data_IF_317381547472
#
_entry.id   IF_317381547472
#
_cell.length_a   1.000
_cell.length_b   1.000
_cell.length_c   1.000
_cell.angle_alpha   90.00
_cell.angle_beta   90.00
_cell.angle_gamma   90.00
#
_symmetry.space_group_name_H-M   'P 1'
#
loop_
_entity.id
_entity.type
_entity.pdbx_description
1 polymer ?
#
# COMPACT_ATOMS: atom_id res chain seq x y z
N UNK A 1 -31.82 -10.04 16.61
CA UNK A 1 -30.99 -8.84 16.54
C UNK A 1 -31.22 -7.50 16.27
N UNK A 2 -31.54 -6.97 16.95
CA UNK A 2 -32.02 -5.43 16.68
C UNK A 2 -30.90 -4.55 15.15
N UNK A 3 -31.90 -4.67 14.17
CA UNK A 3 -31.07 -3.87 13.06
C UNK A 3 -30.96 -2.52 13.95
N UNK A 4 -29.68 -1.98 14.42
CA UNK A 4 -29.28 -1.00 14.95
C UNK A 4 -29.84 0.55 13.32
N UNK A 5 -31.24 0.86 13.79
CA UNK A 5 -31.52 1.52 12.89
C UNK A 5 -30.65 3.26 13.09
N UNK A 6 -30.22 3.70 12.13
CA UNK A 6 -29.36 4.98 12.36
C UNK A 6 -30.01 6.01 11.81
N UNK A 7 -30.51 7.52 12.34
CA UNK A 7 -30.79 8.42 11.88
C UNK A 7 -30.21 9.42 10.87
N UNK A 8 -30.56 10.08 10.59
CA UNK A 8 -29.62 10.80 9.40
C UNK A 8 -29.13 12.18 10.26
N UNK A 9 -29.33 12.61 11.77
CA UNK A 9 -29.37 13.49 12.82
C UNK A 9 -28.52 13.02 13.66
N UNK A 10 -27.93 11.83 13.93
CA UNK A 10 -26.66 10.72 14.80
C UNK A 10 -25.70 11.54 13.22
N UNK A 11 -25.71 11.22 12.26
CA UNK A 11 -25.12 10.90 10.99
C UNK A 11 -24.96 12.41 10.91
N UNK A 12 -25.38 13.32 11.14
CA UNK A 12 -24.79 14.82 11.04
C UNK A 12 -23.87 14.79 11.96
N UNK A 13 -24.12 14.46 13.18
CA UNK A 13 -22.95 14.79 14.14
C UNK A 13 -21.55 14.03 14.57
N UNK A 14 -21.83 13.15 13.31
CA UNK A 14 -20.28 11.82 12.86
C UNK A 14 -19.31 12.53 12.38
N UNK A 15 -18.42 13.13 12.29
CA UNK A 15 -17.14 13.45 11.31
C UNK A 15 -17.20 12.18 10.51
N UNK A 16 -17.80 11.74 9.43
CA UNK A 16 -17.54 10.63 8.92
C UNK A 16 -16.14 10.24 8.52
N UNK A 17 -15.31 11.50 7.63
CA UNK A 17 -14.39 11.08 7.38
C UNK A 17 -13.09 11.20 8.45
N UNK A 18 -13.10 11.40 9.71
CA UNK A 18 -12.95 10.83 11.09
C UNK A 18 -12.85 9.59 11.69
N UNK A 19 -13.90 8.50 10.74
CA UNK A 19 -14.18 7.26 11.32
C UNK A 19 -12.97 6.27 11.20
N UNK A 20 -13.10 5.31 11.67
CA UNK A 20 -12.24 4.27 10.74
C UNK A 20 -13.20 3.90 9.70
N UNK A 21 -12.00 2.60 9.17
CA UNK A 21 -12.76 1.59 7.92
C UNK A 21 -13.79 1.06 8.18
N UNK A 22 -13.90 0.27 9.75
CA UNK A 22 -14.74 -0.32 9.66
C UNK A 22 -16.16 -0.25 9.66
N UNK A 23 -16.07 1.11 10.60
CA UNK A 23 -17.34 1.88 11.02
C UNK A 23 -17.82 2.71 9.87
N UNK A 24 -17.24 2.53 9.14
CA UNK A 24 -17.23 3.52 7.74
C UNK A 24 -18.12 2.53 6.89
N UNK A 25 -17.98 1.06 6.79
CA UNK A 25 -18.58 0.26 5.94
C UNK A 25 -19.98 -0.35 6.50
N UNK A 26 -19.78 -0.14 7.99
CA UNK A 26 -21.00 -0.14 8.58
C UNK A 26 -21.91 0.61 8.32
N UNK A 27 -21.23 1.40 8.49
CA UNK A 27 -22.57 2.90 7.96
C UNK A 27 -23.46 3.24 6.56
N UNK A 28 -22.33 2.52 5.81
CA UNK A 28 -22.16 2.10 4.23
C UNK A 28 -23.81 1.49 4.55
N UNK A 29 -24.03 0.57 5.24
CA UNK A 29 -25.59 -0.45 4.80
C UNK A 29 -26.52 0.04 5.88
N UNK A 30 -26.30 1.11 6.38
CA UNK A 30 -27.29 1.52 7.50
C UNK A 30 -28.01 2.73 6.63
N UNK A 31 -28.79 2.95 5.57
CA UNK A 31 -29.21 3.75 4.69
C UNK A 31 -30.71 4.08 6.26
N UNK A 32 -30.67 5.32 6.40
CA UNK A 32 -32.12 6.01 6.94
C UNK A 32 -33.43 6.33 6.32
N UNK A 33 -34.58 5.25 6.15
CA UNK A 33 -35.30 5.49 5.49
C UNK A 33 -36.65 5.18 6.12
N UNK A 34 -36.86 6.26 6.89
CA UNK A 34 -38.17 6.89 7.97
C UNK A 34 -39.07 7.38 6.77
N UNK A 35 -40.34 6.88 7.67
CA UNK A 35 -41.97 7.41 6.98
C UNK A 35 -41.83 8.72 7.18
N UNK A 36 -42.15 9.59 6.30
CA UNK A 36 -41.79 11.03 6.54
C UNK A 36 -43.57 11.87 6.65
N UNK A 37 -43.73 12.35 7.58
CA UNK A 37 -45.24 13.40 7.31
C UNK A 37 -44.53 14.90 6.86
N UNK A 38 -44.40 14.66 5.34
CA UNK A 38 -43.98 15.78 4.41
C UNK A 38 -45.22 15.89 3.66
N UNK A 39 -45.48 17.43 3.71
CA UNK A 39 -46.80 17.60 3.43
C UNK A 39 -46.91 18.57 2.48
N UNK A 40 -46.78 18.61 0.96
CA UNK A 40 -46.78 20.58 0.33
C UNK A 40 -48.25 20.39 -0.13
N UNK A 41 -48.54 21.93 -0.55
CA UNK A 41 -49.90 22.53 -0.45
C UNK A 41 -49.13 23.53 -1.92
N UNK A 42 -49.57 23.17 -3.00
CA UNK A 42 -49.45 24.07 -3.71
C UNK A 42 -50.83 24.90 -4.28
N UNK A 43 -51.05 26.46 -3.85
CA UNK A 43 -52.54 27.02 -4.53
C UNK A 43 -52.78 27.47 -5.60
N UNK A 44 -53.56 27.11 -6.52
CA UNK A 44 -53.76 27.61 -7.63
C UNK A 44 -54.98 28.51 -7.73
N UNK A 45 -55.09 29.70 -8.46
CA UNK A 45 -56.30 30.00 -8.16
C UNK A 45 -57.67 29.59 -8.49
N UNK A 46 -57.82 28.47 -8.72
CA UNK A 46 -59.19 27.68 -8.80
C UNK A 46 -59.12 26.19 -7.82
N UNK A 47 -57.73 26.20 -7.58
CA UNK A 47 -58.02 24.43 -6.62
C UNK A 47 -56.57 24.67 -5.87
N UNK A 48 -56.87 23.67 -4.71
CA UNK A 48 -55.51 23.69 -4.00
C UNK A 48 -54.81 22.03 -4.12
N UNK A 49 -53.32 22.14 -4.72
CA UNK A 49 -52.93 20.48 -4.71
C UNK A 49 -52.28 20.28 -3.82
N UNK A 50 -52.63 19.02 -3.57
CA UNK A 50 -51.91 18.35 -2.24
C UNK A 50 -51.05 17.45 -2.33
N UNK A 51 -50.15 17.53 -2.29
CA UNK A 51 -48.70 16.66 -2.35
C UNK A 51 -48.63 15.75 -0.91
N UNK A 52 -47.96 14.54 -0.92
CA UNK A 52 -47.77 13.87 0.58
C UNK A 52 -46.54 13.22 -0.24
N UNK A 53 -45.69 12.49 0.94
CA UNK A 53 -44.29 11.65 0.63
C UNK A 53 -45.14 10.37 0.92
N UNK A 54 -44.46 10.14 -0.39
CA UNK A 54 -44.56 8.55 -0.86
C UNK A 54 -43.45 7.35 -0.38
N UNK A 55 -43.59 6.46 0.60
CA UNK A 55 -42.21 5.82 0.67
C UNK A 55 -42.18 5.23 -0.11
N UNK A 56 -42.75 4.81 -1.40
CA UNK A 56 -42.09 4.16 -2.83
C UNK A 56 -41.13 5.02 -3.21
N UNK A 57 -40.70 5.67 -3.24
CA UNK A 57 -39.74 6.90 -3.55
C UNK A 57 -38.87 6.09 -2.97
N UNK A 58 -37.71 5.59 -2.02
CA UNK A 58 -36.96 5.11 -1.22
C UNK A 58 -36.66 3.95 -2.05
N UNK A 59 -37.37 2.82 -2.71
CA UNK A 59 -37.46 1.88 -3.67
C UNK A 59 -37.11 2.62 -5.35
N UNK A 60 -37.55 3.46 -5.50
CA UNK A 60 -37.27 3.93 -7.02
C UNK A 60 -35.90 4.75 -7.13
N UNK A 61 -35.19 5.38 -5.69
CA UNK A 61 -34.00 6.00 -6.09
C UNK A 61 -33.50 5.86 -4.80
N UNK A 62 -32.67 5.25 -5.29
CA UNK A 62 -31.94 3.82 -3.81
C UNK A 62 -30.73 5.16 -3.36
N UNK A 63 -30.52 5.99 -4.00
CA UNK A 63 -29.66 7.13 -3.44
C UNK A 63 -30.35 7.95 -2.38
N UNK A 64 -31.85 7.78 -1.89
CA UNK A 64 -32.44 9.26 -1.53
C UNK A 64 -32.72 8.58 0.01
N UNK A 65 -32.41 9.19 0.84
CA UNK A 65 -32.54 8.94 2.35
C UNK A 65 -33.53 10.12 2.81
N UNK A 66 -34.11 9.90 4.48
CA UNK A 66 -34.87 10.43 4.79
C UNK A 66 -34.56 10.90 6.46
N UNK A 67 -35.05 12.25 6.74
CA UNK A 67 -34.65 12.49 8.21
C UNK A 67 -36.22 12.58 8.81
N UNK A 68 -36.22 12.19 9.83
CA UNK A 68 -37.21 12.04 10.70
C UNK A 68 -37.17 13.53 11.60
N UNK A 69 -36.62 13.70 12.11
CA UNK A 69 -36.74 15.00 12.75
C UNK A 69 -37.00 16.34 12.42
N UNK A 70 -36.91 16.49 10.89
CA UNK A 70 -36.68 17.69 9.83
C UNK A 70 -37.83 17.32 8.61
N UNK A 71 -38.13 16.06 8.85
CA UNK A 71 -39.39 15.51 8.10
C UNK A 71 -38.84 16.53 6.53
N UNK A 72 -37.42 16.02 5.85
CA UNK A 72 -36.86 16.40 4.39
C UNK A 72 -36.15 14.94 3.94
N UNK A 73 -35.52 15.28 2.79
CA UNK A 73 -34.95 14.30 1.95
C UNK A 73 -33.41 14.77 1.81
N UNK A 74 -32.60 13.62 1.62
CA UNK A 74 -30.78 13.86 1.66
C UNK A 74 -30.80 12.89 0.72
N UNK A 75 -29.23 12.90 0.11
CA UNK A 75 -28.80 12.02 -0.57
C UNK A 75 -27.85 11.13 0.15
N UNK A 76 -28.26 9.95 0.20
CA UNK A 76 -27.31 8.99 1.43
C UNK A 76 -26.07 9.26 1.42
N UNK A 77 -25.39 8.88 -0.27
CA UNK A 77 -23.64 8.80 -0.43
C UNK A 77 -23.41 10.74 -0.50
N UNK A 78 -24.15 11.39 -1.51
CA UNK A 78 -23.85 12.85 -0.91
C UNK A 78 -23.56 13.50 0.57
N UNK A 79 -24.56 12.67 1.37
CA UNK A 79 -24.64 13.00 2.55
C UNK A 79 -23.09 12.28 3.26
N UNK A 80 -22.58 11.51 3.19
CA UNK A 80 -21.18 10.71 3.76
C UNK A 80 -20.40 11.22 3.05
N UNK A 81 -19.92 11.26 2.24
CA UNK A 81 -19.08 11.87 0.73
C UNK A 81 -19.03 13.32 0.39
N UNK A 82 -19.84 13.94 0.46
CA UNK A 82 -19.86 15.30 0.03
C UNK A 82 -18.44 16.27 0.69
N UNK A 83 -17.73 16.89 -0.17
CA UNK A 83 -16.95 17.81 0.05
C UNK A 83 -17.60 19.18 -0.21
N UNK A 84 -16.83 20.01 0.93
CA UNK A 84 -17.60 21.46 1.36
C UNK A 84 -18.07 22.03 0.58
N UNK A 85 -17.21 22.39 -0.80
CA UNK A 85 -17.71 22.75 -2.10
C UNK A 85 -18.62 22.76 -3.22
N UNK A 86 -19.71 21.10 -2.68
CA UNK A 86 -20.38 21.13 -4.07
C UNK A 86 -21.26 21.26 -3.75
N UNK A 87 -22.29 21.36 -4.59
CA UNK A 87 -24.03 21.69 -4.48
C UNK A 87 -24.73 21.28 -3.21
N UNK A 88 -25.32 22.19 -2.30
CA UNK A 88 -25.28 22.08 -0.90
C UNK A 88 -27.23 21.74 -0.68
N UNK A 89 -27.34 21.86 -2.00
CA UNK A 89 -28.71 21.34 -1.74
C UNK A 89 -29.32 19.80 -1.16
N UNK A 90 -28.87 18.60 -1.30
CA UNK A 90 -29.26 17.57 -0.96
C UNK A 90 -28.63 17.32 0.35
N UNK A 91 -27.72 18.06 0.72
CA UNK A 91 -26.91 17.93 1.94
C UNK A 91 -26.97 18.40 3.21
N UNK A 92 -27.06 19.93 2.93
CA UNK A 92 -27.39 20.76 3.91
C UNK A 92 -28.37 21.40 3.59
N UNK A 93 -29.06 22.13 2.79
CA UNK A 93 -30.36 22.71 2.46
C UNK A 93 -31.46 21.77 2.19
N UNK A 94 -31.17 20.92 2.11
CA UNK A 94 -32.44 19.63 2.38
C UNK A 94 -33.64 19.45 1.39
N UNK A 95 -34.23 18.73 0.89
CA UNK A 95 -35.26 18.81 -0.32
C UNK A 95 -36.62 18.57 0.49
N UNK A 96 -37.93 19.31 0.62
CA UNK A 96 -38.64 19.57 0.78
C UNK A 96 -40.06 20.02 -0.11
N UNK A 97 -39.61 20.36 -1.43
CA UNK A 97 -40.13 20.13 -2.72
C UNK A 97 -40.60 18.84 -3.10
N UNK A 98 -41.90 18.56 -2.85
CA UNK A 98 -42.89 17.15 -3.49
C UNK A 98 -43.01 17.54 -4.58
N UNK A 99 -43.23 19.10 -5.18
CA UNK A 99 -43.47 19.56 -6.44
C UNK A 99 -42.63 18.74 -7.52
N UNK A 100 -41.75 19.20 -7.98
CA UNK A 100 -40.32 19.42 -8.71
C UNK A 100 -39.30 18.53 -8.34
N UNK A 101 -40.03 17.55 -7.31
CA UNK A 101 -38.76 16.50 -6.55
C UNK A 101 -38.35 15.47 -7.64
N UNK A 102 -38.98 15.08 -8.67
CA UNK A 102 -38.00 13.90 -10.01
C UNK A 102 -37.44 14.55 -10.47
N UNK A 103 -37.70 15.76 -10.80
CA UNK A 103 -37.07 16.49 -11.91
C UNK A 103 -35.31 17.12 -10.96
N UNK A 104 -35.64 17.17 -9.60
CA UNK A 104 -34.30 17.66 -8.68
C UNK A 104 -33.93 16.00 -8.77
N UNK A 105 -34.29 15.42 -8.32
CA UNK A 105 -33.43 13.81 -8.16
C UNK A 105 -32.77 13.61 -9.74
N UNK A 106 -33.50 13.82 -10.75
CA UNK A 106 -32.82 13.37 -12.02
C UNK A 106 -31.54 14.56 -12.43
N UNK A 107 -31.90 15.64 -12.27
CA UNK A 107 -30.53 16.55 -12.42
C UNK A 107 -29.47 16.52 -11.47
N UNK A 108 -29.90 15.82 -9.69
CA UNK A 108 -28.73 15.67 -8.80
C UNK A 108 -27.72 14.54 -9.50
N UNK A 109 -28.65 13.35 -10.13
CA UNK A 109 -28.43 11.66 -10.31
C UNK A 109 -26.92 12.06 -11.00
N UNK A 110 -27.19 13.39 -12.33
CA UNK A 110 -26.38 13.66 -13.29
C UNK A 110 -25.36 14.72 -12.92
N UNK A 111 -25.38 15.21 -11.89
CA UNK A 111 -24.66 16.16 -11.07
C UNK A 111 -22.67 15.29 -10.60
N UNK A 112 -21.61 16.12 -11.15
CA UNK A 112 -20.49 15.58 -10.71
C UNK A 112 -20.37 15.20 -9.50
N UNK A 113 -20.99 15.91 -8.36
CA UNK A 113 -20.70 16.11 -7.18
C UNK A 113 -21.60 14.33 -6.64
N UNK A 114 -22.29 14.21 -7.10
CA UNK A 114 -22.75 13.04 -7.27
C UNK A 114 -22.27 11.69 -7.55
N UNK A 115 -21.96 11.90 -9.12
CA UNK A 115 -21.01 10.82 -9.40
C UNK A 115 -19.71 10.59 -8.99
N UNK A 116 -18.86 11.53 -8.13
CA UNK A 116 -17.73 11.38 -7.62
C UNK A 116 -18.34 10.95 -6.26
N UNK A 117 -18.97 11.38 -5.21
CA UNK A 117 -19.93 10.77 -4.31
C UNK A 117 -20.13 9.23 -4.07
N UNK A 118 -21.06 8.55 -5.12
CA UNK A 118 -21.31 7.34 -5.41
C UNK A 118 -20.15 6.25 -5.60
N UNK A 119 -19.09 7.13 -6.71
CA UNK A 119 -17.56 6.69 -6.74
C UNK A 119 -17.34 6.07 -5.30
N UNK A 120 -17.01 6.88 -4.69
CA UNK A 120 -16.08 6.89 -3.45
C UNK A 120 -17.36 5.79 -2.50
N UNK A 121 -18.84 6.12 -2.51
CA UNK A 121 -19.54 5.05 -1.80
C UNK A 121 -19.38 3.54 -1.98
N UNK A 122 -19.26 3.46 -3.48
CA UNK A 122 -18.89 2.60 -4.16
C UNK A 122 -17.85 1.75 -3.88
N UNK A 123 -16.50 2.35 -3.85
CA UNK A 123 -15.24 1.60 -3.48
C UNK A 123 -14.58 1.54 -1.91
N UNK A 124 -15.50 2.60 -1.33
CA UNK A 124 -15.57 2.28 0.49
C UNK A 124 -15.62 0.29 0.24
N UNK A 125 -14.59 -0.09 1.31
CA UNK A 125 -14.07 -1.17 1.71
C UNK A 125 -14.05 -2.25 0.38
N UNK A 126 -14.18 -1.97 -0.85
CA UNK A 126 -13.37 -2.44 -1.63
C UNK A 126 -11.59 -2.25 -1.76
N UNK A 127 -11.21 -3.31 -2.13
CA UNK A 127 -9.66 -3.19 -1.60
C UNK A 127 -9.52 -2.59 -3.10
N UNK A 128 -8.56 -1.60 -2.48
CA UNK A 128 -7.64 -0.91 -3.84
C UNK A 128 -7.14 -1.83 -4.58
N UNK A 129 -7.01 -1.54 -5.74
CA UNK A 129 -6.02 -2.79 -6.58
C UNK A 129 -4.88 -1.92 -6.64
N UNK A 130 -4.97 -0.57 -7.01
CA UNK A 130 -3.48 0.02 -6.93
C UNK A 130 -2.86 0.40 -5.92
N UNK A 131 -3.37 0.18 -4.29
CA UNK A 131 -3.10 0.14 -3.22
C UNK A 131 -2.35 -1.28 -3.07
N UNK A 132 -2.73 -2.04 -3.24
CA UNK A 132 -2.22 -4.09 -3.24
C UNK A 132 -0.89 -3.58 -4.37
N UNK A 133 -1.14 -3.00 -5.51
CA UNK A 133 0.12 -3.26 -6.17
C UNK A 133 1.35 -2.54 -5.71
N UNK A 134 1.27 -1.08 -5.14
CA UNK A 134 2.04 -0.72 -4.70
C UNK A 134 2.78 -1.14 -3.19
N UNK A 135 2.03 -1.78 -2.21
CA UNK A 135 2.14 -2.67 -1.70
C UNK A 135 3.72 -3.53 -1.93
N UNK A 136 2.61 -4.54 -2.85
CA UNK A 136 3.28 -5.13 -3.41
C UNK A 136 4.62 -4.87 -4.13
N UNK A 137 5.01 -3.97 -4.86
CA UNK A 137 5.90 -3.41 -5.56
C UNK A 137 6.95 -2.71 -4.53
N UNK A 138 6.69 -2.26 -3.56
CA UNK A 138 7.59 -2.14 -2.31
C UNK A 138 7.69 -2.96 -1.72
N UNK A 139 7.42 -4.07 -1.36
CA UNK A 139 7.74 -5.30 -1.12
C UNK A 139 8.79 -5.67 -1.50
N UNK A 140 8.53 -6.12 -2.80
CA UNK A 140 9.55 -6.58 -4.32
C UNK A 140 10.88 -6.13 -3.72
N UNK A 141 10.82 -4.58 -3.81
CA UNK A 141 11.87 -3.47 -3.91
C UNK A 141 12.64 -3.64 -2.77
N UNK A 142 11.85 -3.92 -1.59
CA UNK A 142 12.50 -4.16 -0.54
C UNK A 142 13.28 -5.69 0.27
N UNK A 143 12.40 -6.69 -0.58
CA UNK A 143 13.46 -7.81 -0.95
C UNK A 143 14.77 -7.89 -1.51
N UNK A 144 14.18 -7.31 -2.80
CA UNK A 144 15.48 -7.19 -3.80
C UNK A 144 16.56 -6.82 -3.12
N UNK A 145 16.76 -5.55 -2.44
CA UNK A 145 17.56 -4.99 -2.11
C UNK A 145 18.21 -5.96 -0.76
N UNK A 146 17.38 -6.80 0.36
CA UNK A 146 17.99 -6.96 0.93
C UNK A 146 18.86 -8.46 0.73
N UNK A 147 18.32 -8.74 -0.60
CA UNK A 147 19.05 -9.93 -1.11
C UNK A 147 20.50 -9.07 -2.04
N UNK A 148 20.52 -8.26 -2.59
CA UNK A 148 21.42 -7.76 -2.99
C UNK A 148 22.44 -7.40 -2.15
N UNK A 149 21.99 -6.69 -0.56
CA UNK A 149 22.95 -6.71 0.59
C UNK A 149 23.46 -7.77 1.17
N UNK A 150 23.04 -9.29 1.05
CA UNK A 150 23.45 -10.11 1.68
C UNK A 150 24.38 -10.50 0.36
N UNK A 151 23.96 -10.59 -0.86
CA UNK A 151 25.14 -10.84 -2.18
C UNK A 151 26.57 -10.46 -2.26
N UNK A 152 25.97 -9.08 -1.67
CA UNK A 152 27.90 -8.12 -1.58
C UNK A 152 28.36 -8.75 0.03
N UNK A 153 27.51 -8.70 0.78
CA UNK A 153 27.95 -8.91 2.27
C UNK A 153 29.20 -9.89 2.40
N UNK A 154 28.53 -11.29 1.68
CA UNK A 154 29.32 -12.80 1.92
C UNK A 154 30.47 -12.75 0.82
N UNK A 155 30.46 -12.37 -0.50
CA UNK A 155 31.90 -11.87 -0.67
C UNK A 155 32.71 -11.29 -0.26
N UNK A 156 32.34 -10.26 0.32
CA UNK A 156 33.40 -9.49 1.29
C UNK A 156 33.49 -10.39 2.39
N UNK A 157 33.45 -10.89 2.57
CA UNK A 157 33.87 -11.85 4.07
C UNK A 157 35.13 -12.92 3.55
N UNK A 158 34.42 -13.26 2.59
CA UNK A 158 35.31 -14.26 1.69
C UNK A 158 36.96 -13.58 1.21
N UNK A 159 36.41 -12.49 0.72
CA UNK A 159 37.64 -11.85 0.36
C UNK A 159 38.58 -11.20 1.55
N UNK A 160 37.90 -11.12 2.96
CA UNK A 160 38.70 -10.74 3.85
C UNK A 160 39.35 -11.92 4.12
N UNK A 161 38.97 -12.65 3.91
CA UNK A 161 39.89 -14.14 4.35
C UNK A 161 41.22 -14.30 3.95
N UNK A 162 40.70 -14.22 1.76
CA UNK A 162 41.80 -14.42 1.09
C UNK A 162 43.13 -13.05 1.31
N UNK A 163 42.28 -11.80 1.76
CA UNK A 163 43.74 -11.12 2.28
C UNK A 163 44.26 -11.05 3.35
N UNK A 164 43.69 -12.24 4.57
CA UNK A 164 44.00 -12.37 5.43
C UNK A 164 45.02 -13.50 5.42
N UNK A 165 44.93 -14.30 4.20
CA UNK A 165 46.16 -15.21 3.73
C UNK A 165 47.26 -14.79 2.88
N UNK A 166 46.89 -13.43 2.44
CA UNK A 166 48.15 -12.81 1.85
C UNK A 166 48.51 -12.19 2.18
N UNK A 167 48.61 -11.26 3.63
CA UNK A 167 49.02 -10.42 4.82
C UNK A 167 49.68 -11.10 5.69
N UNK A 168 49.87 -12.43 5.93
CA UNK A 168 50.39 -13.37 6.64
C UNK A 168 51.10 -14.04 5.71
N UNK A 169 50.90 -14.74 4.43
CA UNK A 169 52.09 -15.22 3.09
C UNK A 169 51.79 -16.91 3.76
N UNK A 170 50.04 -16.89 3.83
CA UNK A 170 49.34 -18.21 4.30
C UNK A 170 48.73 -18.66 2.47
N UNK A 171 49.11 -19.99 2.38
CA UNK A 171 48.37 -20.68 1.22
C UNK A 171 47.06 -21.03 1.17
N UNK A 172 46.55 -20.43 0.39
CA UNK A 172 45.41 -20.27 -0.18
C UNK A 172 44.56 -21.50 0.14
N UNK A 173 45.66 -22.53 -0.74
CA UNK A 173 45.37 -24.21 -1.49
C UNK A 173 46.45 -24.96 0.08
N UNK A 174 45.38 -25.83 0.05
CA UNK A 174 45.64 -27.46 0.71
C UNK A 174 46.11 -27.86 0.23
N UNK A 175 47.12 -29.16 0.38
CA UNK A 175 47.45 -30.49 -0.16
C UNK A 175 46.32 -31.34 -0.74
N UNK A 176 45.32 -31.26 0.42
CA UNK A 176 44.31 -32.29 0.53
C UNK A 176 42.96 -31.41 0.66
N UNK A 177 42.11 -30.94 -0.09
CA UNK A 177 40.76 -30.45 -0.13
C UNK A 177 39.38 -31.38 0.69
N UNK A 178 39.43 -32.15 0.54
CA UNK A 178 38.48 -32.99 0.62
C UNK A 178 37.58 -32.68 1.91
N UNK A 179 36.83 -32.98 2.25
CA UNK A 179 35.55 -32.68 3.36
C UNK A 179 35.82 -33.19 4.40
N UNK A 180 36.61 -34.47 4.11
CA UNK A 180 37.29 -35.09 5.98
C UNK A 180 38.50 -35.44 5.47
N UNK A 181 39.27 -34.27 4.75
CA UNK A 181 40.59 -34.35 5.20
C UNK A 181 40.71 -33.46 6.30
N UNK A 182 41.76 -34.12 7.58
CA UNK A 182 42.26 -33.62 8.89
C UNK A 182 42.97 -32.16 8.66
N UNK A 183 43.65 -32.08 6.82
CA UNK A 183 44.55 -30.39 6.74
C UNK A 183 44.03 -30.22 5.61
N UNK A 184 42.54 -29.49 5.84
CA UNK A 184 41.74 -28.79 4.52
C UNK A 184 42.03 -27.65 4.25
N UNK A 185 43.00 -26.89 4.67
CA UNK A 185 44.20 -26.14 4.22
C UNK A 185 43.04 -24.61 5.54
N UNK A 186 44.30 -23.38 5.25
CA UNK A 186 44.65 -22.41 6.53
C UNK A 186 43.25 -21.63 5.93
N UNK A 187 42.83 -21.62 4.53
CA UNK A 187 41.96 -20.52 4.17
C UNK A 187 40.24 -21.43 4.68
N UNK A 188 40.23 -22.62 4.21
CA UNK A 188 38.74 -23.26 5.14
C UNK A 188 38.93 -23.47 6.48
N UNK A 189 39.83 -23.36 7.20
CA UNK A 189 39.55 -23.50 8.22
C UNK A 189 39.10 -21.49 8.95
N UNK A 190 39.62 -20.55 8.13
CA UNK A 190 39.03 -19.56 8.07
C UNK A 190 38.00 -19.12 8.28
N UNK A 191 37.76 -19.76 7.46
CA UNK A 191 36.30 -19.51 6.76
C UNK A 191 35.31 -19.84 7.88
N UNK A 192 35.72 -21.41 8.15
CA UNK A 192 34.51 -22.37 9.09
C UNK A 192 34.82 -21.31 10.65
N UNK A 193 35.49 -20.83 10.83
CA UNK A 193 36.21 -19.93 12.07
C UNK A 193 35.06 -18.81 11.99
N UNK A 194 35.06 -18.34 10.66
CA UNK A 194 34.01 -16.78 10.38
C UNK A 194 32.65 -16.99 10.79
N UNK A 195 32.54 -18.36 9.78
CA UNK A 195 31.14 -18.96 10.30
C UNK A 195 30.24 -19.18 12.04
N UNK A 196 31.64 -19.18 12.87
CA UNK A 196 31.14 -19.00 14.10
C UNK A 196 30.33 -17.65 14.88
N UNK A 197 31.31 -16.51 14.29
CA UNK A 197 31.23 -15.34 14.34
C UNK A 197 29.86 -14.75 13.61
N UNK A 198 29.30 -15.57 12.50
CA UNK A 198 28.89 -14.99 11.51
C UNK A 198 27.88 -15.49 10.70
N UNK A 199 25.90 -15.08 11.56
CA UNK A 199 25.34 -15.90 11.30
C UNK A 199 24.48 -15.96 9.85
N UNK A 200 25.36 -14.89 8.53
CA UNK A 200 24.61 -14.64 7.91
C UNK A 200 25.62 -15.40 6.84
N UNK A 201 27.05 -15.60 7.06
CA UNK A 201 27.74 -16.52 6.11
C UNK A 201 27.67 -17.63 6.46
N UNK A 202 27.16 -18.31 7.84
CA UNK A 202 26.71 -19.61 8.06
C UNK A 202 26.01 -20.09 7.00
N UNK A 203 24.59 -19.22 7.33
CA UNK A 203 23.31 -19.08 6.62
C UNK A 203 23.37 -19.50 4.95
N UNK A 204 24.20 -18.39 4.58
CA UNK A 204 24.82 -18.59 3.24
C UNK A 204 25.37 -19.91 2.95
N UNK A 205 26.13 -20.03 3.46
CA UNK A 205 27.39 -21.29 3.53
C UNK A 205 26.44 -22.25 3.37
N UNK A 206 25.30 -22.70 4.20
CA UNK A 206 24.34 -23.97 3.92
C UNK A 206 23.45 -24.02 3.21
N UNK A 207 23.37 -22.68 2.41
CA UNK A 207 22.43 -22.69 1.37
C UNK A 207 22.14 -22.64 0.38
N UNK A 208 23.50 -21.88 -0.11
CA UNK A 208 23.97 -21.48 -1.08
C UNK A 208 24.27 -22.65 -2.23
N UNK A 209 23.58 -23.02 -3.02
CA UNK A 209 23.14 -23.91 -4.61
C UNK A 209 24.70 -23.74 -5.20
N UNK A 210 24.95 -22.51 -5.90
CA UNK A 210 25.64 -21.61 -7.09
C UNK A 210 27.35 -21.39 -6.34
N UNK A 211 27.24 -20.51 -5.16
CA UNK A 211 28.22 -19.51 -5.07
C UNK A 211 28.73 -20.02 -3.47
N UNK A 212 28.86 -21.17 -3.44
CA UNK A 212 29.41 -21.63 -2.36
C UNK A 212 31.36 -20.61 -1.43
N UNK A 213 31.45 -19.66 -2.57
CA UNK A 213 32.52 -19.44 -1.79
C UNK A 213 33.86 -19.85 -1.43
N UNK A 214 33.65 -21.06 -1.41
CA UNK A 214 35.17 -21.62 -0.92
C UNK A 214 35.38 -22.91 -2.18
N UNK A 215 35.35 -22.86 -3.27
CA UNK A 215 35.55 -23.44 -4.45
C UNK A 215 37.31 -22.92 -4.97
N UNK A 216 37.42 -23.80 -5.58
CA UNK A 216 38.91 -23.42 -6.59
C UNK A 216 38.54 -22.12 -7.72
N UNK A 217 37.62 -22.73 -8.06
CA UNK A 217 37.03 -22.08 -9.18
C UNK A 217 37.08 -19.99 -8.64
N UNK A 218 36.19 -20.70 -7.74
CA UNK A 218 35.87 -19.15 -6.95
C UNK A 218 36.76 -18.25 -6.56
N UNK A 219 37.49 -19.36 -6.14
CA UNK A 219 39.06 -18.35 -5.42
C UNK A 219 39.76 -17.97 -6.36
N UNK A 220 40.04 -18.36 -7.25
CA UNK A 220 40.65 -18.06 -8.64
C UNK A 220 39.53 -16.99 -9.36
N UNK A 221 38.69 -16.80 -9.61
CA UNK A 221 37.49 -15.24 -10.01
C UNK A 221 37.77 -14.45 -8.83
N UNK A 222 37.90 -14.70 -8.04
CA UNK A 222 38.16 -13.92 -6.88
C UNK A 222 39.73 -12.61 -6.67
N UNK A 223 40.40 -13.63 -7.14
CA UNK A 223 41.83 -13.48 -6.93
C UNK A 223 41.88 -12.32 -8.24
N UNK A 224 41.90 -13.02 -9.77
CA UNK A 224 41.32 -12.22 -10.72
C UNK A 224 40.41 -10.79 -10.59
N UNK A 225 39.94 -10.42 -9.97
CA UNK A 225 38.99 -9.11 -9.60
C UNK A 225 39.76 -8.62 -8.95
N UNK A 226 40.36 -9.00 -7.85
CA UNK A 226 41.48 -8.49 -6.91
C UNK A 226 42.59 -7.94 -7.65
N UNK A 227 43.18 -8.75 -8.66
CA UNK A 227 44.36 -8.55 -9.04
C UNK A 227 43.91 -7.39 -10.68
N UNK A 228 43.05 -7.38 -10.95
CA UNK A 228 42.09 -6.20 -11.60
C UNK A 228 41.73 -4.66 -11.20
N UNK A 229 41.39 -4.86 -9.83
CA UNK A 229 41.62 -3.75 -8.92
C UNK A 229 42.72 -2.86 -9.02
N UNK A 230 43.66 -4.03 -8.35
CA UNK A 230 45.35 -3.45 -8.27
C UNK A 230 45.78 -3.05 -9.62
N UNK A 231 45.81 -3.61 -10.75
CA UNK A 231 45.92 -3.08 -11.99
C UNK A 231 45.23 -1.82 -12.04
N UNK A 232 44.57 -1.65 -11.84
CA UNK A 232 43.61 -0.27 -12.38
C UNK A 232 44.16 0.70 -11.48
N UNK A 233 44.35 0.65 -10.25
CA UNK A 233 44.90 1.57 -9.14
C UNK A 233 46.36 2.16 -9.65
N UNK A 234 47.39 1.25 -10.04
CA UNK A 234 48.57 1.46 -10.95
C UNK A 234 48.46 1.88 -11.98
N UNK A 235 47.59 1.69 -12.46
CA UNK A 235 47.67 2.31 -14.31
C UNK A 235 47.15 3.79 -13.54
N UNK A 236 46.07 3.89 -12.79
CA UNK A 236 45.94 5.85 -12.69
C UNK A 236 46.95 6.44 -11.35
N UNK A 237 47.57 5.64 -10.93
CA UNK A 237 48.97 6.28 -10.21
C UNK A 237 49.87 6.49 -11.09
N UNK A 238 50.22 5.79 -12.23
CA UNK A 238 51.25 6.13 -13.39
C UNK A 238 50.33 7.21 -14.29
N UNK A 239 49.47 6.90 -14.87
CA UNK A 239 48.82 8.28 -15.05
C UNK A 239 48.77 9.74 -14.80
N UNK A 240 48.64 9.75 -13.36
CA UNK A 240 48.18 10.81 -12.52
C UNK A 240 49.98 11.57 -12.66
N UNK A 241 50.60 10.78 -12.27
CA UNK A 241 52.35 10.89 -12.28
C UNK A 241 53.27 11.47 -13.72
N UNK A 242 52.32 11.46 -14.59
CA UNK A 242 53.25 12.04 -15.78
C UNK A 242 52.68 13.18 -16.20
N UNK A 243 52.23 13.88 -15.44
CA UNK A 243 51.47 15.42 -15.61
C UNK A 243 52.47 16.33 -15.34
N UNK A 244 53.82 16.28 -14.72
CA UNK A 244 54.59 16.95 -14.76
C UNK A 244 56.06 16.72 -15.67
N UNK A 245 55.77 17.75 -16.85
CA UNK A 245 56.89 17.57 -17.49
C UNK A 245 56.55 18.35 -19.35
#
# INVERSE_FOLDING_TARGET
MALCKISVSELKQLHFSKLCLERKIELKLLRPTPLLNLIQVTKCKTRDFKREFKPDLYEKCSSICGCESSHRLFCFPCFLFAKQNGDSSWVSSSVADLSHLTQKIKKHECSQSHLNSILEFNLLGKVNICQQLDIAFRSNVKRHNEKVTKNRYVPTKIIDCILFCGAFELALRGHDERDDSLNTGVFRVLINFSTELDSSLIDHLTSATVFKGTSKEIQNHLLDCMLTVCQNHIKNEISNQVLFQ
#
